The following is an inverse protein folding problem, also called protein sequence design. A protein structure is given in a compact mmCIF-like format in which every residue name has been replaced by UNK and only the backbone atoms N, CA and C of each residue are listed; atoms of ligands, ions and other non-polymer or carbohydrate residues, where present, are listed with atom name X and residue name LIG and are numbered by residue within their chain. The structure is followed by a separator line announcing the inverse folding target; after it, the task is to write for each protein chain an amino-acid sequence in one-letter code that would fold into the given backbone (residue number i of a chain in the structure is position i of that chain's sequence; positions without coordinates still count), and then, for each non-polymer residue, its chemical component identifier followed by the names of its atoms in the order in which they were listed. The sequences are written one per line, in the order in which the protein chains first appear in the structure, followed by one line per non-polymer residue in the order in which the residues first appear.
data_IF_715187270728
#
_entry.id   IF_715187270728
#
_cell.length_a   1.000
_cell.length_b   1.000
_cell.length_c   1.000
_cell.angle_alpha   90.00
_cell.angle_beta   90.00
_cell.angle_gamma   90.00
#
_symmetry.space_group_name_H-M   'P 1'
#
loop_
_entity.id
_entity.type
_entity.pdbx_description
1 polymer ?
#
# COMPACT_ATOMS: atom_id res chain seq x y z
N UNK A 1 -56.48 11.90 18.37
CA UNK A 1 -55.40 12.76 18.62
C UNK A 1 -54.26 12.69 18.01
N UNK A 2 -54.25 13.47 16.42
CA UNK A 2 -52.88 13.49 16.10
C UNK A 2 -51.79 14.22 16.12
N UNK A 3 -50.67 14.21 16.85
CA UNK A 3 -49.62 14.97 16.99
C UNK A 3 -48.47 14.46 16.09
N UNK A 4 -48.56 15.16 15.15
CA UNK A 4 -47.34 16.04 14.45
C UNK A 4 -46.31 16.74 14.82
N UNK A 5 -45.10 16.04 15.17
CA UNK A 5 -44.23 16.30 14.93
C UNK A 5 -43.26 17.02 14.21
N UNK A 6 -43.16 18.18 13.29
CA UNK A 6 -42.20 18.65 12.85
C UNK A 6 -40.96 18.74 13.02
N UNK A 7 -39.78 18.37 12.67
CA UNK A 7 -38.35 19.04 13.69
C UNK A 7 -37.75 19.21 12.61
N UNK A 8 -37.07 20.51 12.95
CA UNK A 8 -36.05 21.38 11.92
C UNK A 8 -35.03 20.45 11.93
N UNK A 9 -34.36 19.82 10.30
CA UNK A 9 -33.12 19.30 10.64
C UNK A 9 -32.19 20.72 10.35
N UNK A 10 -31.03 20.88 11.46
CA UNK A 10 -29.51 21.53 11.56
C UNK A 10 -28.84 21.09 11.94
N UNK A 11 -28.12 20.19 11.31
CA UNK A 11 -26.99 19.48 11.17
C UNK A 11 -26.09 19.58 12.81
N UNK A 12 -26.20 18.19 13.60
CA UNK A 12 -25.31 17.39 14.53
C UNK A 12 -26.12 16.09 15.17
N UNK A 13 -26.45 15.72 13.91
CA UNK A 13 -27.25 14.35 14.18
C UNK A 13 -26.72 13.00 15.03
N UNK A 14 -26.43 12.87 15.93
CA UNK A 14 -26.74 11.64 17.22
C UNK A 14 -28.07 12.00 17.34
N UNK A 15 -29.28 10.84 17.03
CA UNK A 15 -29.81 11.05 17.89
C UNK A 15 -30.43 9.80 18.70
N UNK A 16 -29.66 9.92 19.82
CA UNK A 16 -30.40 8.89 20.81
C UNK A 16 -32.05 8.86 21.20
N UNK A 17 -32.38 8.03 20.31
CA UNK A 17 -33.95 7.43 20.42
C UNK A 17 -33.95 6.25 22.22
N UNK A 18 -34.56 6.84 23.07
CA UNK A 18 -34.69 6.12 23.89
C UNK A 18 -36.41 5.41 24.06
N UNK A 19 -36.71 4.03 23.41
CA UNK A 19 -37.71 3.56 23.74
C UNK A 19 -37.87 2.13 23.87
N UNK A 20 -38.66 2.16 25.37
CA UNK A 20 -38.83 0.66 26.16
C UNK A 20 -38.85 -0.05 25.52
N UNK A 21 -38.06 -1.54 26.07
CA UNK A 21 -38.15 -3.17 25.44
C UNK A 21 -37.29 -3.45 24.77
N UNK A 22 -36.62 -2.07 23.66
CA UNK A 22 -35.56 -2.72 22.49
C UNK A 22 -34.72 -1.99 22.73
N UNK A 23 -33.75 -1.35 22.98
CA UNK A 23 -32.93 -0.31 22.34
C UNK A 23 -32.56 -0.22 20.96
N UNK A 24 -33.02 0.85 20.42
CA UNK A 24 -32.50 0.64 18.92
C UNK A 24 -31.61 2.15 18.58
N UNK A 25 -30.19 2.04 18.52
CA UNK A 25 -29.24 3.06 18.46
C UNK A 25 -29.39 2.91 16.64
N UNK A 26 -29.31 3.99 16.61
CA UNK A 26 -29.43 4.73 14.64
C UNK A 26 -27.95 5.34 14.70
N UNK A 27 -27.07 5.45 14.15
CA UNK A 27 -26.01 5.97 13.86
C UNK A 27 -26.02 6.46 12.30
N UNK A 28 -25.94 8.13 12.16
CA UNK A 28 -25.90 8.75 10.75
C UNK A 28 -24.66 9.47 10.68
N UNK A 29 -24.55 9.84 9.52
CA UNK A 29 -23.02 10.80 8.79
C UNK A 29 -21.70 10.56 9.33
N UNK A 30 -21.07 11.00 9.39
CA UNK A 30 -19.35 10.87 10.24
C UNK A 30 -19.60 10.45 11.79
N UNK A 31 -19.20 8.60 11.40
CA UNK A 31 -19.40 8.42 13.17
C UNK A 31 -17.67 7.38 13.38
N UNK A 32 -17.35 7.33 14.22
CA UNK A 32 -16.35 6.65 14.36
C UNK A 32 -16.94 5.97 15.56
N UNK A 33 -15.44 4.61 15.50
CA UNK A 33 -16.01 3.18 16.30
C UNK A 33 -15.99 3.84 17.80
N UNK A 34 -15.19 4.87 18.23
CA UNK A 34 -15.01 5.16 19.95
C UNK A 34 -16.53 6.09 20.13
N UNK A 35 -17.51 5.97 19.16
CA UNK A 35 -18.83 7.23 19.54
C UNK A 35 -19.94 5.67 19.57
N UNK A 36 -19.69 4.75 19.41
CA UNK A 36 -20.33 3.29 19.17
C UNK A 36 -20.39 2.88 21.11
N UNK A 37 -21.21 2.71 21.48
CA UNK A 37 -21.18 2.36 23.21
C UNK A 37 -20.75 1.16 23.48
N UNK A 38 -19.77 1.24 24.78
CA UNK A 38 -19.14 0.18 25.06
C UNK A 38 -19.53 -1.08 25.59
N UNK A 39 -21.09 -1.09 25.31
CA UNK A 39 -22.01 -1.84 25.76
C UNK A 39 -22.08 -2.83 24.56
N UNK A 40 -21.97 -2.19 23.46
CA UNK A 40 -22.17 -3.16 22.02
C UNK A 40 -20.73 -3.46 21.62
N UNK A 41 -19.39 -2.50 21.83
CA UNK A 41 -18.04 -2.90 21.97
C UNK A 41 -17.47 -3.84 22.55
N UNK A 42 -17.81 -3.79 23.48
CA UNK A 42 -16.72 -4.40 24.87
C UNK A 42 -17.12 -6.34 24.42
N UNK A 43 -15.78 -6.73 24.69
CA UNK A 43 -15.51 -8.19 24.43
C UNK A 43 -16.69 -9.20 24.87
N UNK A 44 -16.46 -10.42 24.24
CA UNK A 44 -17.79 -11.53 24.19
C UNK A 44 -16.64 -12.14 25.18
N UNK A 45 -17.15 -12.69 26.06
CA UNK A 45 -16.82 -14.12 26.55
C UNK A 45 -17.68 -15.36 26.28
N UNK A 46 -16.70 -16.54 25.73
CA UNK A 46 -18.11 -17.34 24.95
C UNK A 46 -18.44 -18.40 26.28
N UNK A 47 -19.30 -18.06 27.36
CA UNK A 47 -18.91 -19.17 28.23
C UNK A 47 -20.36 -20.26 28.21
N UNK A 48 -22.02 -19.45 27.98
CA UNK A 48 -23.07 -20.44 27.57
C UNK A 48 -23.91 -19.60 26.19
N UNK A 49 -24.55 -20.46 25.80
CA UNK A 49 -25.17 -19.75 25.36
C UNK A 49 -26.33 -18.67 25.74
N UNK A 50 -26.89 -18.94 26.74
CA UNK A 50 -28.05 -18.35 27.42
C UNK A 50 -27.32 -16.90 27.76
N UNK A 51 -25.63 -16.89 28.22
CA UNK A 51 -25.27 -15.91 28.85
C UNK A 51 -24.79 -14.98 27.32
N UNK A 52 -24.79 -15.44 26.26
CA UNK A 52 -24.75 -14.76 25.07
C UNK A 52 -25.93 -14.40 24.75
N UNK A 53 -27.11 -15.05 24.65
CA UNK A 53 -28.18 -14.29 24.59
C UNK A 53 -28.69 -13.49 25.07
N UNK A 54 -28.29 -13.41 26.63
CA UNK A 54 -28.82 -12.17 27.20
C UNK A 54 -27.80 -10.62 27.01
N UNK A 55 -26.58 -11.18 27.09
CA UNK A 55 -25.40 -10.17 26.60
C UNK A 55 -25.66 -9.16 25.18
N UNK A 56 -26.41 -10.38 24.15
CA UNK A 56 -26.89 -9.85 23.07
C UNK A 56 -28.48 -8.97 22.79
N UNK A 57 -29.39 -9.33 23.87
CA UNK A 57 -30.40 -8.64 24.35
C UNK A 57 -30.24 -7.27 24.69
N UNK A 58 -29.36 -7.07 26.22
CA UNK A 58 -28.67 -6.18 26.81
C UNK A 58 -28.19 -4.72 25.58
N UNK A 59 -27.58 -5.65 24.44
CA UNK A 59 -26.81 -4.52 23.44
C UNK A 59 -27.91 -3.71 22.53
N UNK A 60 -29.26 -4.49 22.49
CA UNK A 60 -30.24 -4.08 21.57
C UNK A 60 -29.69 -4.03 20.11
N UNK A 61 -30.44 -2.97 19.18
CA UNK A 61 -30.23 -3.11 17.86
C UNK A 61 -28.85 -1.73 17.67
N UNK A 62 -28.46 -2.67 16.63
CA UNK A 62 -27.16 -1.06 16.05
C UNK A 62 -27.63 -0.76 14.44
N UNK A 63 -28.69 0.35 14.46
CA UNK A 63 -28.32 0.31 12.35
C UNK A 63 -27.53 1.85 12.87
N UNK A 64 -26.54 1.29 11.64
CA UNK A 64 -25.81 1.84 10.69
C UNK A 64 -27.12 3.03 9.32
N UNK A 65 -26.99 4.20 9.36
CA UNK A 65 -27.51 4.50 7.89
C UNK A 65 -26.95 5.76 7.83
N UNK A 66 -26.40 5.32 6.22
CA UNK A 66 -25.63 6.49 5.72
C UNK A 66 -24.44 7.08 6.58
N UNK A 67 -23.41 5.86 6.67
CA UNK A 67 -22.65 5.93 7.91
C UNK A 67 -21.13 5.03 6.91
N UNK A 68 -20.02 5.81 7.13
CA UNK A 68 -19.01 4.94 6.55
C UNK A 68 -18.08 4.59 8.17
N UNK A 69 -18.15 3.55 8.54
CA UNK A 69 -17.56 3.12 9.94
C UNK A 69 -16.58 2.65 9.57
N UNK A 70 -14.87 3.76 10.13
CA UNK A 70 -13.90 3.08 9.86
C UNK A 70 -13.09 2.46 11.07
N UNK A 71 -12.57 1.10 10.84
CA UNK A 71 -12.25 0.71 12.34
C UNK A 71 -10.62 0.66 12.37
N UNK A 72 -9.95 1.99 12.85
CA UNK A 72 -8.63 1.94 13.10
C UNK A 72 -8.08 2.95 11.51
N UNK A 73 -6.71 2.55 11.91
CA UNK A 73 -6.20 3.09 10.57
C UNK A 73 -5.34 2.19 10.24
N UNK A 74 -5.01 2.14 8.37
CA UNK A 74 -4.16 1.34 7.51
C UNK A 74 -2.79 1.52 8.40
N UNK A 75 -2.31 -0.03 7.72
CA UNK A 75 -1.00 0.01 9.16
C UNK A 75 -0.65 -0.33 11.10
N UNK A 76 -1.91 -0.07 11.08
CA UNK A 76 -1.95 -0.68 12.38
C UNK A 76 -2.65 -2.27 12.73
N UNK A 77 -2.10 -2.49 11.74
CA UNK A 77 -2.37 -4.43 11.77
C UNK A 77 -2.27 -5.41 13.35
N UNK A 78 -3.56 -6.00 12.78
CA UNK A 78 -3.86 -7.09 14.40
C UNK A 78 -4.82 -6.07 15.16
N UNK A 79 -5.43 -4.97 14.86
CA UNK A 79 -6.12 -4.61 16.21
C UNK A 79 -8.08 -5.39 15.99
N UNK A 80 -8.28 -5.94 17.39
CA UNK A 80 -9.70 -6.09 17.10
C UNK A 80 -10.72 -5.42 17.64
N UNK A 81 -11.44 -5.61 16.28
CA UNK A 81 -13.09 -4.45 16.85
C UNK A 81 -14.33 -5.51 17.47
N UNK A 82 -15.31 -5.66 18.13
CA UNK A 82 -16.09 -5.98 18.49
C UNK A 82 -17.23 -5.67 18.42
N UNK A 83 -18.16 -6.39 17.51
CA UNK A 83 -19.88 -5.55 17.62
C UNK A 83 -20.73 -6.98 18.31
N UNK A 84 -21.40 -6.45 19.38
CA UNK A 84 -22.09 -7.34 19.93
C UNK A 84 -23.54 -7.34 20.57
N UNK A 85 -24.45 -7.21 19.86
CA UNK A 85 -25.42 -6.62 19.05
C UNK A 85 -26.63 -8.07 19.16
N UNK A 86 -27.91 -7.66 19.60
CA UNK A 86 -28.97 -8.33 19.26
C UNK A 86 -29.34 -8.34 17.69
N UNK A 87 -29.55 -6.97 17.07
CA UNK A 87 -29.51 -6.84 15.54
C UNK A 87 -28.17 -6.06 15.16
N UNK A 88 -28.01 -6.29 14.32
CA UNK A 88 -26.80 -5.28 13.11
C UNK A 88 -27.40 -5.06 11.93
N UNK A 89 -27.98 -3.66 11.64
CA UNK A 89 -29.09 -3.87 10.35
C UNK A 89 -27.70 -2.25 9.68
N UNK A 90 -27.54 -2.58 8.26
CA UNK A 90 -26.62 -1.76 7.59
C UNK A 90 -27.49 -1.16 6.26
N UNK A 91 -28.01 0.22 6.25
CA UNK A 91 -28.81 0.99 5.72
C UNK A 91 -27.65 2.03 4.78
N UNK A 92 -27.75 1.70 3.54
CA UNK A 92 -26.79 2.66 2.41
C UNK A 92 -25.34 2.85 3.28
N UNK A 93 -24.92 1.57 3.92
CA UNK A 93 -23.60 1.99 4.91
C UNK A 93 -22.56 1.13 4.49
N UNK A 94 -21.20 1.58 5.20
CA UNK A 94 -20.13 0.69 4.92
C UNK A 94 -19.31 0.30 6.27
N UNK A 95 -18.69 -0.20 6.64
CA UNK A 95 -17.56 -0.95 7.55
C UNK A 95 -16.09 -1.29 6.57
N UNK A 96 -15.60 -0.25 7.05
CA UNK A 96 -14.07 0.01 6.31
C UNK A 96 -13.42 -0.94 7.31
N UNK A 97 -12.79 -1.82 7.35
CA UNK A 97 -11.74 -2.55 8.55
C UNK A 97 -10.04 -2.22 8.43
N UNK A 98 -10.00 -1.28 7.67
CA UNK A 98 -8.32 -1.11 7.27
C UNK A 98 -7.29 -2.11 7.33
N UNK A 99 -7.96 -3.27 7.07
CA UNK A 99 -7.50 -4.65 7.37
C UNK A 99 -7.18 -5.25 8.89
N UNK A 100 -7.70 -4.41 9.62
CA UNK A 100 -7.79 -5.04 10.79
C UNK A 100 -9.10 -6.02 11.16
N UNK A 101 -8.77 -6.71 11.93
CA UNK A 101 -10.18 -7.83 12.58
C UNK A 101 -11.28 -7.13 13.19
N UNK A 102 -12.77 -7.73 12.78
CA UNK A 102 -13.68 -7.91 13.22
C UNK A 102 -14.80 -8.77 13.25
N UNK A 103 -14.88 -8.61 14.93
CA UNK A 103 -16.07 -9.83 15.48
C UNK A 103 -17.51 -9.16 15.47
N UNK A 104 -18.26 -10.03 14.90
CA UNK A 104 -19.87 -9.41 15.61
C UNK A 104 -20.06 -10.92 16.13
N UNK A 105 -21.40 -10.53 16.99
CA UNK A 105 -21.87 -11.01 17.75
C UNK A 105 -23.24 -10.94 17.77
N UNK A 106 -24.18 -11.69 17.20
CA UNK A 106 -25.43 -11.21 16.51
C UNK A 106 -26.50 -12.44 16.85
N UNK A 107 -27.68 -12.51 17.04
CA UNK A 107 -28.48 -12.77 16.51
C UNK A 107 -29.50 -12.83 15.27
N UNK A 108 -29.40 -11.76 15.07
CA UNK A 108 -29.88 -11.21 13.16
C UNK A 108 -29.25 -9.93 12.73
N UNK A 109 -28.34 -10.35 11.46
CA UNK A 109 -27.85 -9.61 10.44
C UNK A 109 -28.73 -9.00 9.26
N UNK A 110 -28.81 -8.12 8.60
CA UNK A 110 -29.55 -7.15 7.66
C UNK A 110 -28.64 -5.85 7.08
N UNK A 111 -28.22 -6.38 5.80
CA UNK A 111 -27.77 -5.57 5.14
C UNK A 111 -28.64 -4.99 3.87
N UNK A 112 -28.81 -3.95 3.64
CA UNK A 112 -29.25 -3.50 2.20
C UNK A 112 -28.17 -3.33 1.51
N UNK A 113 -28.79 -3.27 0.04
CA UNK A 113 -28.02 -4.11 -1.45
C UNK A 113 -26.80 -2.68 -1.90
N UNK A 114 -27.11 -1.70 -0.88
CA UNK A 114 -25.96 -0.93 -0.79
C UNK A 114 -25.09 -0.49 -0.42
N UNK A 115 -25.19 -1.63 1.02
CA UNK A 115 -24.53 -2.15 2.51
C UNK A 115 -22.89 -2.71 1.96
N UNK A 116 -21.87 -2.73 2.80
CA UNK A 116 -21.00 -3.43 2.78
C UNK A 116 -19.98 -3.96 3.87
N UNK A 117 -19.39 -4.45 3.96
CA UNK A 117 -17.97 -4.49 5.08
C UNK A 117 -16.87 -4.50 3.61
N UNK A 118 -15.67 -3.88 4.18
CA UNK A 118 -14.59 -3.81 2.92
C UNK A 118 -13.38 -3.41 3.86
N UNK A 119 -12.71 -4.56 3.50
CA UNK A 119 -11.05 -4.08 4.09
C UNK A 119 -10.32 -2.87 3.93
N UNK A 120 -10.23 -2.29 2.33
CA UNK A 120 -9.85 -0.83 2.20
C UNK A 120 -10.23 -0.48 1.30
N UNK A 121 -10.37 1.78 1.74
CA UNK A 121 -10.98 2.32 -0.12
C UNK A 121 -10.28 2.42 -0.71
N UNK A 122 -8.68 2.27 -0.52
CA UNK A 122 -7.46 2.22 -1.02
C UNK A 122 -6.75 0.66 -1.48
N UNK A 123 -6.27 0.29 -2.81
CA UNK A 123 -6.24 -0.94 -2.95
C UNK A 123 -4.31 -0.66 -3.53
N UNK A 124 -3.96 0.36 -3.26
CA UNK A 124 -2.87 0.46 -3.89
C UNK A 124 -1.40 0.81 -2.44
N UNK A 125 -0.40 -0.01 -2.69
CA UNK A 125 0.54 0.88 -1.49
C UNK A 125 1.47 1.62 -1.68
N UNK A 126 2.04 2.70 -1.11
CA UNK A 126 3.07 3.78 -1.96
C UNK A 126 4.14 2.91 -2.59
N UNK A 127 4.39 3.81 -3.36
CA UNK A 127 5.12 3.66 -4.61
C UNK A 127 6.77 3.84 -3.84
N UNK A 128 8.24 3.25 -4.81
CA UNK A 128 9.11 3.98 -4.73
C UNK A 128 9.33 5.51 -5.53
N UNK A 129 10.07 6.11 -4.69
CA UNK A 129 10.73 7.38 -5.60
C UNK A 129 12.26 6.96 -6.35
N UNK A 130 11.93 7.73 -7.43
CA UNK A 130 12.85 7.13 -8.42
C UNK A 130 14.12 8.03 -8.02
N UNK A 131 15.51 7.77 -8.56
CA UNK A 131 16.38 8.70 -7.88
C UNK A 131 16.37 10.43 -8.08
N UNK A 132 16.86 10.98 -7.83
CA UNK A 132 16.30 12.58 -7.44
C UNK A 132 17.78 13.02 -7.86
N UNK A 133 19.07 12.76 -7.83
CA UNK A 133 20.30 13.09 -8.06
C UNK A 133 21.27 12.12 -8.62
N UNK A 134 22.63 12.63 -9.07
CA UNK A 134 23.34 12.01 -9.11
C UNK A 134 23.83 11.02 -8.23
N UNK A 135 23.66 9.39 -8.97
CA UNK A 135 24.21 8.58 -8.80
C UNK A 135 22.98 7.60 -7.39
N UNK A 136 22.10 8.35 -7.14
CA UNK A 136 21.09 7.71 -6.28
C UNK A 136 20.05 7.01 -7.00
N UNK A 137 19.94 6.06 -5.91
CA UNK A 137 19.17 4.73 -6.47
C UNK A 137 17.53 5.07 -6.10
N UNK A 138 17.02 3.97 -6.57
CA UNK A 138 15.53 4.05 -6.72
C UNK A 138 15.64 3.74 -5.69
N UNK A 139 14.21 4.20 -4.46
CA UNK A 139 13.47 3.16 -3.36
C UNK A 139 12.59 2.40 -3.27
N UNK A 140 12.68 1.25 -2.65
CA UNK A 140 11.72 0.37 -2.47
C UNK A 140 10.64 0.92 -2.50
N UNK A 141 9.11 -0.18 -3.35
CA UNK A 141 7.89 0.12 -3.07
C UNK A 141 7.33 -0.55 -2.38
N UNK A 142 6.37 0.09 -1.12
CA UNK A 142 5.64 -0.45 -0.35
C UNK A 142 4.89 -1.37 -0.32
N UNK A 143 4.76 -2.61 0.77
CA UNK A 143 4.09 -3.22 0.49
C UNK A 143 3.02 -3.89 0.62
N UNK A 144 1.78 -4.38 -0.24
CA UNK A 144 0.49 -3.99 0.33
C UNK A 144 0.41 -4.83 1.39
N UNK A 145 -0.96 -4.08 2.10
CA UNK A 145 -1.38 -4.91 3.29
C UNK A 145 -2.65 -5.92 3.18
N UNK A 146 -2.74 -6.59 4.39
CA UNK A 146 -3.45 -7.61 3.88
C UNK A 146 -4.89 -7.24 4.53
N UNK A 147 -5.56 -7.64 3.58
CA UNK A 147 -7.32 -8.05 3.70
C UNK A 147 -7.77 -8.66 4.92
N UNK A 148 -8.75 -8.24 5.65
CA UNK A 148 -9.48 -8.13 7.45
C UNK A 148 -9.36 -9.47 6.89
N UNK A 149 -9.72 -10.00 8.56
CA UNK A 149 -10.10 -10.93 9.21
C UNK A 149 -11.31 -10.74 9.75
N UNK A 150 -12.46 -11.21 9.30
CA UNK A 150 -14.18 -10.93 10.11
C UNK A 150 -14.60 -12.07 10.18
N UNK A 151 -15.20 -12.22 11.63
CA UNK A 151 -16.16 -13.48 11.65
C UNK A 151 -17.56 -12.98 12.28
N UNK A 152 -18.30 -13.22 11.75
CA UNK A 152 -19.67 -13.31 12.57
C UNK A 152 -20.26 -14.62 13.74
N UNK A 153 -20.65 -14.28 14.46
CA UNK A 153 -21.07 -15.14 15.67
C UNK A 153 -22.98 -15.28 15.74
N UNK A 154 -23.43 -16.16 14.59
CA UNK A 154 -24.80 -15.43 14.89
C UNK A 154 -25.79 -17.01 15.54
N UNK A 155 -26.35 -16.69 16.13
CA UNK A 155 -27.38 -16.93 17.02
C UNK A 155 -28.65 -17.59 15.91
N UNK A 156 -29.12 -16.57 15.52
CA UNK A 156 -31.07 -16.89 14.76
C UNK A 156 -30.71 -17.04 13.44
N UNK A 157 -30.47 -15.63 12.36
CA UNK A 157 -30.25 -16.18 10.97
C UNK A 157 -29.67 -14.40 10.56
N UNK A 158 -29.21 -14.45 8.96
CA UNK A 158 -29.10 -13.73 8.26
C UNK A 158 -30.09 -13.37 7.33
N UNK A 159 -30.31 -11.81 7.28
CA UNK A 159 -32.18 -11.83 6.94
C UNK A 159 -32.09 -11.19 5.60
N UNK A 160 -30.46 -11.24 4.90
CA UNK A 160 -30.62 -10.71 3.47
C UNK A 160 -29.12 -10.95 3.03
N UNK A 161 -29.13 -10.85 1.86
CA UNK A 161 -27.56 -11.30 0.85
C UNK A 161 -26.36 -10.02 1.55
N UNK A 162 -25.47 -10.25 1.88
CA UNK A 162 -24.56 -9.84 2.88
C UNK A 162 -23.48 -9.12 1.45
N UNK A 163 -22.96 -8.32 1.23
CA UNK A 163 -21.86 -8.08 0.26
C UNK A 163 -20.58 -7.70 1.13
N UNK A 164 -19.49 -8.38 0.66
CA UNK A 164 -18.33 -8.40 1.57
C UNK A 164 -17.33 -8.30 0.67
N UNK A 165 -16.49 -7.68 0.59
CA UNK A 165 -15.19 -6.78 -0.29
C UNK A 165 -13.92 -6.96 0.91
N UNK A 166 -13.23 -8.06 0.79
CA UNK A 166 -11.83 -8.29 1.73
C UNK A 166 -10.36 -8.48 0.73
N UNK A 167 -10.41 -7.80 -0.29
CA UNK A 167 -9.45 -7.62 -1.17
C UNK A 167 -8.42 -6.81 -0.52
N UNK A 168 -6.75 -7.66 -0.80
CA UNK A 168 -6.03 -6.90 0.17
C UNK A 168 -5.54 -5.86 -0.90
N UNK A 169 -4.44 -5.02 -0.60
CA UNK A 169 -3.77 -4.04 -1.30
C UNK A 169 -2.41 -4.51 -2.45
N UNK A 170 -2.06 -4.02 -3.56
CA UNK A 170 -1.46 -4.41 -4.23
C UNK A 170 0.28 -3.79 -3.56
N UNK A 171 1.34 -4.06 -3.93
CA UNK A 171 2.58 -4.09 -3.56
C UNK A 171 2.54 -2.85 -4.86
N UNK A 172 3.38 -1.71 -3.74
CA UNK A 172 4.02 -0.16 -4.57
C UNK A 172 5.44 -0.91 -5.82
N UNK A 173 5.48 -0.40 -6.73
CA UNK A 173 6.07 -0.25 -7.48
C UNK A 173 7.51 -0.07 -6.79
N UNK A 174 8.73 -0.02 -7.39
CA UNK A 174 9.77 0.26 -7.29
C UNK A 174 10.22 1.59 -7.49
N UNK A 175 11.21 2.38 -7.10
CA UNK A 175 11.87 3.42 -7.82
C UNK A 175 12.81 2.99 -8.84
N UNK A 176 13.16 3.87 -10.10
CA UNK A 176 14.00 3.78 -10.77
C UNK A 176 15.58 4.16 -10.48
N UNK A 177 16.68 3.62 -10.53
CA UNK A 177 17.89 4.39 -10.68
C UNK A 177 18.13 5.34 -11.51
N UNK A 178 19.08 6.15 -11.01
CA UNK A 178 19.44 7.26 -12.15
C UNK A 178 20.58 7.00 -13.22
N UNK A 179 20.54 7.33 -14.09
CA UNK A 179 21.50 7.02 -15.48
C UNK A 179 23.10 7.67 -14.73
N UNK A 180 23.68 7.18 -15.07
CA UNK A 180 25.33 7.72 -14.69
C UNK A 180 25.93 9.19 -15.56
N UNK A 181 26.29 9.72 -14.89
CA UNK A 181 27.19 11.05 -16.24
C UNK A 181 28.74 11.01 -16.70
N UNK A 182 28.06 10.83 -18.04
CA UNK A 182 29.86 10.58 -18.85
C UNK A 182 30.55 11.30 -18.45
N UNK A 183 31.78 11.12 -18.56
CA UNK A 183 33.07 11.78 -18.35
C UNK A 183 33.40 12.97 -19.27
N UNK A 184 33.92 13.52 -18.95
CA UNK A 184 34.77 14.79 -19.73
C UNK A 184 35.70 14.56 -20.25
N UNK A 185 35.72 15.13 -21.68
CA UNK A 185 36.44 14.39 -22.61
C UNK A 185 38.09 15.35 -21.77
N UNK A 186 39.35 15.26 -22.12
CA UNK A 186 40.66 15.21 -21.28
C UNK A 186 40.84 16.85 -22.60
N UNK A 187 41.36 17.77 -21.67
CA UNK A 187 42.26 18.62 -22.60
C UNK A 187 42.84 18.41 -23.51
N UNK A 188 43.36 19.08 -24.64
CA UNK A 188 44.35 18.70 -25.81
C UNK A 188 45.70 18.97 -25.45
N UNK A 189 46.37 18.58 -25.42
CA UNK A 189 48.23 19.09 -25.42
C UNK A 189 48.41 20.12 -26.26
N UNK A 190 49.24 21.31 -25.43
CA UNK A 190 49.78 22.18 -26.03
C UNK A 190 50.76 21.76 -27.33
N UNK A 191 50.56 22.89 -28.71
CA UNK A 191 51.56 22.28 -29.93
C UNK A 191 52.86 22.81 -29.60
N UNK A 192 53.31 22.07 -30.21
CA UNK A 192 55.16 22.70 -30.41
C UNK A 192 55.35 24.19 -30.61
N UNK A 193 56.45 24.29 -30.64
CA UNK A 193 57.32 25.85 -30.74
C UNK A 193 58.40 25.91 -31.07
N UNK A 194 58.72 26.06 -32.39
CA UNK A 194 60.33 26.06 -32.27
C UNK A 194 60.49 27.89 -31.99
N UNK A 195 61.92 27.84 -32.09
CA UNK A 195 63.09 28.99 -31.62
C UNK A 195 63.84 29.86 -32.72
N UNK A 196 64.71 30.58 -32.52
CA UNK A 196 64.81 31.29 -33.98
C UNK A 196 65.93 30.05 -34.31
N UNK A 197 66.25 30.12 -35.81
CA UNK A 197 67.25 29.93 -36.57
C UNK A 197 66.86 27.93 -36.81
N UNK A 198 65.59 27.85 -36.00
CA UNK A 198 64.96 26.19 -36.46
C UNK A 198 65.06 25.57 -34.88
N UNK A 199 65.84 25.74 -34.35
CA UNK A 199 66.02 25.22 -33.30
C UNK A 199 64.68 24.59 -31.77
N UNK A 200 64.72 23.47 -31.44
CA UNK A 200 63.49 23.47 -31.04
C UNK A 200 63.04 24.00 -29.45
N UNK A 201 62.08 25.26 -29.44
CA UNK A 201 61.80 25.67 -28.21
C UNK A 201 61.27 24.51 -27.18
N UNK A 202 59.80 24.13 -27.84
CA UNK A 202 59.46 23.10 -27.01
C UNK A 202 58.85 22.49 -27.86
N UNK A 203 58.76 21.16 -27.21
CA UNK A 203 58.15 19.75 -27.70
C UNK A 203 56.54 20.25 -27.74
N UNK A 204 55.50 19.25 -28.13
CA UNK A 204 54.21 18.93 -28.16
C UNK A 204 53.80 18.39 -26.77
N UNK A 205 52.98 18.89 -26.39
CA UNK A 205 52.69 18.28 -24.62
C UNK A 205 51.50 17.15 -24.87
N UNK A 206 51.45 16.39 -23.75
CA UNK A 206 50.93 15.20 -23.87
C UNK A 206 49.21 15.84 -23.89
N UNK A 207 48.31 15.08 -24.46
CA UNK A 207 46.37 15.67 -23.91
C UNK A 207 46.52 15.09 -22.29
N UNK A 208 45.61 15.48 -21.97
CA UNK A 208 45.18 15.20 -20.37
C UNK A 208 44.29 13.95 -20.79
N UNK A 209 43.83 12.96 -19.71
CA UNK A 209 42.82 11.77 -19.69
C UNK A 209 41.63 12.59 -19.73
N UNK A 210 40.77 11.83 -20.06
CA UNK A 210 39.61 11.71 -19.87
C UNK A 210 39.13 11.59 -18.78
N UNK A 211 38.11 11.70 -18.10
CA UNK A 211 37.32 11.46 -16.39
C UNK A 211 36.75 10.42 -17.12
N UNK A 212 36.50 9.36 -16.02
CA UNK A 212 35.54 8.54 -15.96
C UNK A 212 34.29 9.09 -15.79
N UNK A 213 33.32 7.68 -16.60
CA UNK A 213 32.04 8.07 -16.69
C UNK A 213 31.33 7.82 -14.96
N UNK A 214 30.83 7.96 -14.80
CA UNK A 214 29.96 7.95 -13.33
C UNK A 214 28.84 6.24 -13.08
N UNK A 215 28.81 6.02 -12.16
CA UNK A 215 27.98 4.74 -12.21
C UNK A 215 26.52 5.03 -12.09
N UNK A 216 25.57 4.18 -12.90
CA UNK A 216 24.24 3.91 -12.37
C UNK A 216 24.20 3.89 -11.21
N UNK A 217 22.99 4.69 -10.82
CA UNK A 217 21.86 4.51 -9.58
C UNK A 217 21.34 2.56 -9.42
N UNK A 218 21.34 1.83 -8.67
CA UNK A 218 20.45 0.88 -8.75
C UNK A 218 18.94 1.21 -8.30
N UNK A 219 17.99 0.44 -8.85
CA UNK A 219 16.52 0.29 -8.75
C UNK A 219 16.07 -0.25 -7.38
N UNK A 220 14.83 0.36 -6.94
CA UNK A 220 14.46 -0.35 -5.31
C UNK A 220 14.09 -1.58 -6.46
N UNK A 221 13.48 -2.15 -5.05
CA UNK A 221 13.06 -3.57 -4.85
C UNK A 221 11.29 -2.96 -5.04
N UNK A 222 10.51 -4.07 -5.76
CA UNK A 222 9.19 -3.80 -5.37
C UNK A 222 8.67 -4.27 -4.44
N UNK A 223 7.10 -4.09 -3.76
CA UNK A 223 6.94 -4.36 -2.79
C UNK A 223 6.19 -5.83 -3.36
N UNK A 224 6.11 -6.68 -2.14
CA UNK A 224 4.97 -7.32 -2.25
C UNK A 224 3.61 -7.25 -2.00
N UNK A 225 2.46 -8.18 -3.08
CA UNK A 225 0.69 -7.79 -2.64
C UNK A 225 0.37 -8.87 -1.68
N UNK A 226 -0.44 -7.72 -1.00
CA UNK A 226 -0.96 -8.63 0.72
C UNK A 226 -1.62 -9.59 0.41
N UNK A 227 -2.15 -10.19 1.25
CA UNK A 227 -2.77 -11.70 1.26
C UNK A 227 -4.76 -11.77 1.45
N UNK A 228 -5.34 -11.52 0.59
CA UNK A 228 -7.30 -11.75 0.76
C UNK A 228 -7.26 -12.22 2.52
N UNK A 229 -8.49 -11.07 2.68
CA UNK A 229 -8.93 -11.59 4.29
C UNK A 229 -9.84 -12.76 3.98
N UNK A 230 -10.30 -12.79 5.63
CA UNK A 230 -10.74 -14.39 5.41
C UNK A 230 -12.06 -13.92 6.46
N UNK A 231 -13.38 -14.50 5.91
CA UNK A 231 -14.48 -14.47 6.40
C UNK A 231 -14.93 -15.77 6.95
N UNK A 232 -15.08 -15.86 8.25
CA UNK A 232 -15.49 -16.66 8.89
C UNK A 232 -17.08 -16.36 9.39
N UNK A 233 -17.98 -16.95 9.33
CA UNK A 233 -19.66 -17.19 9.39
C UNK A 233 -19.90 -18.70 10.45
N UNK A 234 -19.45 -18.14 11.63
CA UNK A 234 -20.05 -18.82 12.87
C UNK A 234 -21.19 -18.83 13.47
N UNK A 235 -22.22 -20.34 12.98
CA UNK A 235 -23.18 -20.78 13.19
C UNK A 235 -23.40 -21.27 14.80
N UNK A 236 -23.81 -20.64 15.77
CA UNK A 236 -23.94 -21.01 16.99
C UNK A 236 -24.71 -22.32 17.76
N UNK A 237 -24.34 -23.43 18.23
CA UNK A 237 -25.27 -24.45 17.89
C UNK A 237 -26.27 -25.30 16.86
N UNK A 238 -25.73 -24.51 16.03
CA UNK A 238 -26.69 -24.46 14.54
C UNK A 238 -26.02 -25.20 13.84
N UNK A 239 -26.91 -25.63 12.74
CA UNK A 239 -26.15 -26.05 11.54
C UNK A 239 -26.04 -24.44 10.67
N UNK A 240 -25.05 -24.54 9.98
CA UNK A 240 -24.93 -23.69 8.84
C UNK A 240 -26.35 -23.58 7.82
N UNK A 241 -26.99 -22.29 7.55
CA UNK A 241 -27.50 -22.25 6.02
C UNK A 241 -26.70 -22.33 5.16
N UNK A 242 -28.14 -23.15 4.13
CA UNK A 242 -27.58 -23.57 2.67
C UNK A 242 -28.18 -22.74 1.56
N UNK A 243 -28.54 -21.28 2.12
CA UNK A 243 -28.87 -20.32 1.02
C UNK A 243 -27.34 -19.68 1.10
N UNK A 244 -27.13 -19.56 -0.74
CA UNK A 244 -26.27 -18.30 -0.93
C UNK A 244 -26.45 -17.13 -0.21
N UNK A 245 -25.97 -16.76 0.79
CA UNK A 245 -26.15 -15.31 1.71
C UNK A 245 -25.05 -14.21 1.44
N UNK A 246 -24.23 -14.88 0.73
CA UNK A 246 -22.70 -14.05 0.85
C UNK A 246 -22.00 -13.52 -0.47
N UNK A 247 -22.55 -12.65 -0.73
CA UNK A 247 -21.72 -11.91 -1.88
C UNK A 247 -20.35 -11.19 -1.41
N UNK A 248 -18.88 -12.60 -1.81
CA UNK A 248 -17.92 -12.23 -1.13
C UNK A 248 -17.12 -12.18 -2.23
N UNK A 249 -15.73 -10.99 -2.53
CA UNK A 249 -14.53 -10.53 -2.78
C UNK A 249 -13.38 -10.90 -2.11
N UNK A 250 -12.40 -11.62 -2.45
CA UNK A 250 -11.23 -11.93 -1.29
C UNK A 250 -9.78 -12.07 -2.24
N UNK A 251 -9.87 -11.13 -2.99
CA UNK A 251 -8.32 -11.20 -3.99
C UNK A 251 -7.04 -10.64 -3.38
N UNK A 252 -6.19 -11.42 -4.31
CA UNK A 252 -4.80 -11.34 -3.51
C UNK A 252 -4.31 -9.82 -3.88
N UNK A 253 -3.01 -9.53 -3.49
CA UNK A 253 -2.78 -8.29 -4.03
C UNK A 253 -2.05 -8.89 -4.72
N UNK A 254 -1.81 -7.78 -5.52
CA UNK A 254 -0.29 -8.32 -7.28
C UNK A 254 0.57 -7.65 -6.59
N UNK A 255 1.61 -8.43 -7.15
CA UNK A 255 3.17 -7.23 -6.67
C UNK A 255 3.48 -6.38 -7.37
N UNK A 256 4.03 -5.26 -6.71
CA UNK A 256 4.69 -4.05 -7.87
C UNK A 256 5.37 -4.60 -8.89
N UNK A 257 5.63 -3.54 -9.51
CA UNK A 257 6.42 -3.47 -10.59
C UNK A 257 7.73 -2.78 -10.11
N UNK A 258 8.77 -3.96 -10.87
CA UNK A 258 10.07 -3.55 -10.35
C UNK A 258 10.74 -2.23 -10.95
N UNK A 259 11.70 -1.36 -10.33
CA UNK A 259 12.55 -0.29 -10.93
C UNK A 259 13.57 -0.49 -11.89
N UNK A 260 13.56 0.42 -12.94
CA UNK A 260 14.37 -0.14 -14.16
C UNK A 260 15.99 0.63 -13.50
N UNK A 261 17.45 0.03 -14.04
CA UNK A 261 18.30 0.07 -13.66
C UNK A 261 18.95 1.29 -14.21
N UNK A 262 19.83 2.23 -13.04
CA UNK A 262 20.85 3.61 -14.26
C UNK A 262 21.76 2.80 -15.10
N UNK A 263 21.98 3.12 -16.36
CA UNK A 263 22.78 2.86 -17.11
C UNK A 263 24.29 3.65 -16.85
N UNK A 264 25.06 3.00 -16.71
CA UNK A 264 26.24 3.73 -16.32
C UNK A 264 26.88 4.87 -17.30
N UNK A 265 27.68 5.94 -16.73
CA UNK A 265 27.96 7.06 -17.89
C UNK A 265 29.14 6.82 -18.81
N UNK A 266 29.46 7.16 -19.85
CA UNK A 266 30.65 6.66 -20.49
C UNK A 266 31.77 7.40 -20.19
N UNK A 267 33.17 6.70 -20.43
CA UNK A 267 34.32 7.56 -19.80
C UNK A 267 34.62 8.89 -21.04
N UNK A 268 35.26 9.93 -20.35
CA UNK A 268 35.37 10.96 -21.36
C UNK A 268 36.77 10.21 -21.99
N UNK A 269 36.29 10.87 -23.37
CA UNK A 269 37.76 10.81 -24.22
C UNK A 269 38.95 11.25 -24.05
N UNK A 270 40.33 10.73 -23.90
CA UNK A 270 41.27 11.52 -23.60
C UNK A 270 41.84 12.44 -24.35
N UNK A 271 42.19 13.78 -24.42
CA UNK A 271 43.09 14.49 -24.87
C UNK A 271 43.75 14.09 -25.88
N UNK A 272 43.53 15.39 -27.12
CA UNK A 272 44.96 14.84 -28.28
C UNK A 272 46.17 15.58 -27.88
N UNK A 273 46.98 15.04 -28.85
CA UNK A 273 48.46 15.23 -28.37
C UNK A 273 48.66 16.93 -28.78
N UNK A 274 49.67 17.59 -28.32
CA UNK A 274 49.92 18.71 -29.32
C UNK A 274 50.52 18.30 -31.04
N UNK A 275 50.31 19.41 -31.68
CA UNK A 275 50.89 19.40 -32.75
C UNK A 275 52.61 19.39 -32.77
N UNK A 276 53.23 18.89 -33.67
CA UNK A 276 54.59 18.96 -33.74
C UNK A 276 54.72 20.10 -34.85
N UNK A 277 56.79 20.58 -34.58
CA UNK A 277 56.32 22.26 -35.53
C UNK A 277 57.97 22.12 -35.77
N UNK A 278 57.98 21.91 -37.00
CA UNK A 278 60.24 21.39 -37.52
C UNK A 278 60.65 20.79 -36.81
N UNK A 279 61.63 21.06 -36.02
CA UNK A 279 62.45 20.18 -35.41
C UNK A 279 62.01 19.73 -33.87
N UNK A 280 60.92 19.70 -33.38
CA UNK A 280 60.08 19.79 -32.24
C UNK A 280 59.09 18.56 -32.67
N UNK A 281 59.73 17.28 -32.83
CA UNK A 281 58.97 16.24 -32.93
C UNK A 281 58.76 15.26 -31.86
N UNK A 282 59.24 15.40 -30.77
CA UNK A 282 59.67 13.97 -29.78
C UNK A 282 58.41 13.53 -29.12
N UNK A 283 57.22 13.37 -29.91
CA UNK A 283 55.71 12.85 -29.34
C UNK A 283 54.74 12.53 -30.21
N UNK A 284 54.96 11.30 -30.25
CA UNK A 284 53.90 10.84 -31.69
C UNK A 284 52.72 10.97 -31.20
N UNK A 285 51.65 11.46 -32.35
CA UNK A 285 50.02 12.11 -32.17
C UNK A 285 49.74 10.84 -30.97
N UNK A 286 50.00 9.48 -31.36
CA UNK A 286 48.99 8.10 -30.70
C UNK A 286 49.78 8.13 -28.95
N UNK A 287 50.93 8.43 -28.61
CA UNK A 287 52.10 8.22 -27.43
C UNK A 287 51.47 9.56 -26.57
N UNK A 288 50.90 10.28 -27.29
CA UNK A 288 50.90 11.75 -26.74
C UNK A 288 49.19 12.00 -25.89
N UNK A 289 48.40 11.11 -27.04
CA UNK A 289 46.83 11.43 -26.43
C UNK A 289 46.86 10.80 -24.93
N UNK A 290 46.08 11.33 -24.12
CA UNK A 290 45.65 11.46 -22.93
C UNK A 290 44.85 9.83 -23.39
N UNK A 291 45.06 9.05 -21.88
CA UNK A 291 43.42 7.80 -21.64
C UNK A 291 42.01 7.95 -22.20
N UNK A 292 41.42 7.57 -22.50
CA UNK A 292 39.86 7.54 -21.90
C UNK A 292 39.68 7.43 -20.42
N UNK A 293 38.82 7.83 -20.00
CA UNK A 293 38.38 7.36 -18.91
C UNK A 293 37.65 6.16 -18.86
N UNK A 294 37.45 5.53 -17.32
CA UNK A 294 36.67 3.95 -17.19
C UNK A 294 35.06 4.67 -17.85
N UNK A 295 34.32 3.59 -18.58
CA UNK A 295 33.06 3.77 -18.49
C UNK A 295 32.26 3.76 -17.07
N UNK A 296 31.60 4.13 -16.35
CA UNK A 296 30.72 3.76 -15.21
C UNK A 296 30.31 2.56 -15.56
N UNK A 297 30.06 1.87 -14.47
CA UNK A 297 28.83 0.66 -13.99
C UNK A 297 27.30 0.69 -14.38
N UNK A 298 26.92 -0.02 -14.74
CA UNK A 298 25.68 0.10 -14.80
C UNK A 298 24.88 -0.19 -13.07
N UNK A 299 23.69 0.19 -12.76
CA UNK A 299 23.08 -0.52 -11.51
C UNK A 299 22.37 -1.65 -11.31
N UNK A 300 22.32 -1.98 -10.22
CA UNK A 300 21.53 -3.45 -9.79
C UNK A 300 20.19 -3.01 -9.94
N UNK A 301 19.54 -3.98 -10.41
CA UNK A 301 18.23 -4.90 -10.75
C UNK A 301 17.67 -4.56 -9.32
N UNK A 302 16.66 -4.03 -8.62
CA UNK A 302 15.69 -4.55 -7.55
C UNK A 302 15.41 -6.09 -7.85
N UNK A 303 14.93 -6.60 -6.46
CA UNK A 303 13.96 -7.81 -6.43
C UNK A 303 12.44 -7.80 -6.55
N UNK A 304 11.99 -8.29 -7.12
CA UNK A 304 10.62 -8.56 -7.67
C UNK A 304 10.00 -8.94 -6.14
N UNK A 305 8.92 -8.27 -5.90
CA UNK A 305 7.96 -8.34 -5.46
C UNK A 305 7.31 -9.55 -5.68
N UNK A 306 6.40 -10.33 -4.31
CA UNK A 306 5.69 -11.16 -4.70
C UNK A 306 4.19 -11.38 -4.52
N UNK A 307 3.23 -11.47 -5.32
CA UNK A 307 1.61 -11.75 -5.23
C UNK A 307 1.14 -12.03 -4.08
N UNK A 308 0.46 -11.95 -3.06
CA UNK A 308 -0.49 -12.62 -1.86
C UNK A 308 -0.80 -13.84 -2.18
N UNK A 309 -1.70 -14.36 -1.04
CA UNK A 309 -2.55 -15.42 -1.87
C UNK A 309 -3.98 -14.77 -1.60
N UNK A 310 -5.11 -15.72 -2.28
CA UNK A 310 -6.39 -15.34 -2.06
C UNK A 310 -7.11 -15.44 -0.82
N UNK A 311 -8.45 -14.66 -0.25
CA UNK A 311 -8.82 -15.42 1.03
C UNK A 311 -9.44 -16.36 0.73
N UNK A 312 -10.76 -16.64 1.62
CA UNK A 312 -11.83 -17.44 1.86
C UNK A 312 -12.92 -17.37 2.43
N UNK A 313 -14.27 -17.66 2.22
CA UNK A 313 -15.49 -17.79 3.24
C UNK A 313 -15.05 -19.06 3.91
N UNK A 314 -15.31 -19.29 5.35
CA UNK A 314 -15.69 -20.44 5.84
C UNK A 314 -16.77 -19.94 6.72
N UNK A 315 -17.73 -21.24 6.13
CA UNK A 315 -19.00 -21.40 6.75
C UNK A 315 -18.96 -22.63 7.69
N UNK A 316 -19.07 -22.43 9.08
CA UNK A 316 -19.04 -23.52 9.71
C UNK A 316 -20.43 -23.30 11.18
N UNK A 317 -20.81 -24.71 11.84
CA UNK A 317 -21.16 -25.05 13.10
C UNK A 317 -20.31 -24.44 13.80
N UNK A 318 -20.63 -23.72 15.36
CA UNK A 318 -19.81 -23.23 16.21
C UNK A 318 -20.44 -23.66 17.53
N UNK A 319 -19.44 -24.65 18.29
CA UNK A 319 -20.33 -24.99 19.66
C UNK A 319 -19.61 -24.39 20.49
N UNK A 320 -20.50 -23.70 21.75
CA UNK A 320 -20.10 -23.02 22.87
C UNK A 320 -19.66 -24.12 23.55
#
# INVERSE_FOLDING_TARGET
MKILITLLCTALAVANFYCQNNEVLILSGKIKFGDIPSKITNAVILSTQDDLIQRLNQSGTLILRNVELNLGNISQNDSLFVLAIDKLKLENSKIITNGNSLEVYANKIEFDDRSSIQSFDQYFAKNGLNGNEQNINGTNGDNGDNGSLVKFFILDKIESLITINLNAQNGGNAGNGMPGKNGVKGSNGRNARNGDFGSCRRGPGRGSDGTNGTSGGNAGNSGNGGNGGLFFVNYINKSPSTENLFNLTSEKGLAGESGVIGIGGRGGDGGESGSNAGNCTHLSAERGRGRKGADGTDGLKGIDGKPGESGRLIVQKYTL
#
